data_IF_849982110035
#
_entry.id   IF_849982110035
#
_cell.length_a   1.000
_cell.length_b   1.000
_cell.length_c   1.000
_cell.angle_alpha   90.00
_cell.angle_beta   90.00
_cell.angle_gamma   90.00
#
_symmetry.space_group_name_H-M   'P 1'
#
loop_
_entity.id
_entity.type
_entity.pdbx_description
1 polymer ?
#
# COMPACT_ATOMS: atom_id res chain seq x y z
N UNK A 1 -5.02 -2.48 14.35
CA UNK A 1 -5.92 -2.73 12.31
C UNK A 1 -4.90 -3.43 12.24
N UNK A 2 -4.82 -4.27 11.03
CA UNK A 2 -4.24 -5.43 10.38
C UNK A 2 -3.40 -4.23 9.65
N UNK A 3 -2.20 -4.45 9.52
CA UNK A 3 -1.18 -3.42 8.63
C UNK A 3 -1.52 -3.89 7.17
N UNK A 4 -1.90 -4.96 6.85
CA UNK A 4 -2.17 -5.39 5.31
C UNK A 4 -3.62 -3.96 4.56
N UNK A 5 -4.83 -3.41 6.01
CA UNK A 5 -5.62 -3.09 5.39
C UNK A 5 -5.16 -1.51 5.76
N UNK A 6 -3.90 -1.10 6.12
CA UNK A 6 -3.73 0.10 6.43
C UNK A 6 -2.90 0.47 5.04
N UNK A 7 -1.68 -0.61 4.05
CA UNK A 7 -1.59 -0.25 3.30
C UNK A 7 -1.79 -0.44 2.52
N UNK A 8 -3.25 -1.13 2.06
CA UNK A 8 -4.15 -0.62 1.42
C UNK A 8 -4.84 0.70 1.12
N UNK A 9 -4.92 1.00 2.22
CA UNK A 9 -5.75 2.20 1.95
C UNK A 9 -4.75 3.64 1.80
N UNK A 10 -3.31 3.82 2.35
CA UNK A 10 -2.34 4.63 2.09
C UNK A 10 -1.60 4.44 0.53
N UNK A 11 -1.84 2.82 0.04
CA UNK A 11 -1.67 2.51 -1.50
C UNK A 11 -2.98 3.69 -2.46
N UNK A 12 -4.30 3.08 -2.10
CA UNK A 12 -4.91 3.94 -2.46
C UNK A 12 -4.72 5.73 -2.64
N UNK A 13 -4.69 6.06 -1.19
CA UNK A 13 -4.39 7.19 -1.25
C UNK A 13 -2.63 8.08 -2.51
N UNK A 14 -2.29 7.16 -2.42
CA UNK A 14 -0.69 7.81 -3.16
C UNK A 14 -1.08 7.27 -4.60
N UNK A 15 -1.66 6.37 -5.30
CA UNK A 15 -2.71 6.41 -6.63
C UNK A 15 -3.53 7.68 -7.03
N UNK A 16 -3.71 8.24 -5.73
CA UNK A 16 -4.76 9.59 -6.12
C UNK A 16 -3.90 10.92 -6.28
N UNK A 17 -2.78 10.94 -5.52
CA UNK A 17 -1.93 11.40 -5.41
C UNK A 17 -1.01 11.26 -6.53
N UNK A 18 -1.06 10.51 -7.45
CA UNK A 18 0.26 10.52 -8.78
C UNK A 18 1.04 9.62 -8.35
N UNK A 19 1.83 8.99 -7.36
CA UNK A 19 2.51 8.48 -6.23
C UNK A 19 2.98 6.89 -7.31
N UNK A 20 2.23 6.34 -7.80
CA UNK A 20 2.26 5.11 -8.34
C UNK A 20 1.94 5.37 -10.24
N UNK A 21 3.05 6.11 -10.74
CA UNK A 21 3.22 6.03 -11.66
C UNK A 21 3.49 4.94 -12.58
N UNK A 22 3.14 4.89 -13.69
CA UNK A 22 3.41 3.18 -14.53
C UNK A 22 2.33 2.31 -14.33
N UNK A 23 1.48 2.41 -12.68
CA UNK A 23 0.63 1.53 -12.64
C UNK A 23 -0.74 1.57 -13.01
N UNK A 24 -1.45 0.71 -13.63
CA UNK A 24 -3.04 0.87 -14.12
C UNK A 24 -3.86 0.81 -12.26
N UNK A 25 -5.47 1.77 -12.74
CA UNK A 25 -5.46 1.97 -11.57
C UNK A 25 -6.64 0.61 -11.35
N UNK A 26 -6.84 -0.06 -12.19
CA UNK A 26 -7.46 -1.47 -12.07
C UNK A 26 -6.86 -2.37 -11.20
N UNK A 27 -5.48 -2.47 -11.67
CA UNK A 27 -4.38 -3.10 -10.54
C UNK A 27 -4.32 -2.46 -9.58
N UNK A 28 -4.20 -1.40 -8.93
CA UNK A 28 -4.09 -1.00 -7.57
C UNK A 28 -5.15 -1.26 -7.01
N UNK A 29 -6.80 -1.40 -7.63
CA UNK A 29 -7.83 -1.40 -6.80
C UNK A 29 -7.89 -2.92 -6.56
N UNK A 30 -7.35 -3.54 -7.45
CA UNK A 30 -7.19 -5.60 -7.33
C UNK A 30 -6.40 -5.18 -6.04
N UNK A 31 -5.74 -5.16 -6.00
CA UNK A 31 -4.43 -5.28 -5.08
C UNK A 31 -5.01 -4.93 -3.71
N UNK A 32 -5.30 -3.51 -3.44
CA UNK A 32 -6.31 -3.13 -2.41
C UNK A 32 -6.84 -3.61 -1.90
N UNK A 33 -7.89 -4.20 -2.75
CA UNK A 33 -9.07 -4.95 -2.51
C UNK A 33 -8.83 -6.39 -2.09
N UNK A 34 -7.75 -6.71 -2.49
CA UNK A 34 -7.21 -8.27 -2.19
C UNK A 34 -6.52 -8.72 -0.76
N UNK A 35 -5.73 -7.21 -0.65
CA UNK A 35 -5.31 -7.51 0.27
C UNK A 35 -6.03 -6.62 2.05
N UNK A 36 -7.15 -5.86 1.35
CA UNK A 36 -8.70 -5.74 2.84
C UNK A 36 -9.06 -6.74 2.93
N UNK A 37 -9.47 -7.37 2.04
CA UNK A 37 -10.12 -9.03 2.56
C UNK A 37 -9.39 -10.60 2.85
N UNK A 38 -8.18 -10.04 2.82
CA UNK A 38 -7.00 -11.07 3.36
C UNK A 38 -6.37 -11.97 2.38
N UNK A 39 -7.38 -12.19 0.98
CA UNK A 39 -6.83 -13.07 0.19
C UNK A 39 -5.65 -12.94 -0.71
N UNK A 40 -4.53 -11.50 -0.22
CA UNK A 40 -3.59 -11.59 -0.65
C UNK A 40 -2.53 -11.18 0.90
N UNK A 41 -1.81 -11.75 0.83
CA UNK A 41 -0.72 -11.81 2.10
C UNK A 41 0.22 -10.42 1.04
N UNK A 42 0.84 -9.76 2.30
CA UNK A 42 1.59 -8.51 2.01
C UNK A 42 3.36 -9.15 1.70
N UNK A 43 3.23 -10.33 2.19
CA UNK A 43 4.70 -11.29 1.78
C UNK A 43 4.60 -11.63 0.82
N UNK A 44 3.95 -11.93 0.01
CA UNK A 44 3.55 -12.01 -1.59
C UNK A 44 3.98 -10.98 -2.34
N UNK A 45 2.93 -10.35 -2.47
CA UNK A 45 3.57 -9.13 -2.95
C UNK A 45 5.03 -8.42 -2.83
N UNK A 46 5.44 -8.47 -1.88
CA UNK A 46 6.59 -7.92 -1.43
C UNK A 46 7.62 -9.38 -2.57
N UNK A 47 7.18 -10.44 -2.73
CA UNK A 47 8.12 -11.38 -3.34
C UNK A 47 7.75 -11.68 -5.19
N UNK A 48 6.72 -11.29 -5.12
CA UNK A 48 6.26 -11.93 -6.76
C UNK A 48 6.33 -10.25 -7.42
N UNK A 49 6.29 -8.92 -6.87
CA UNK A 49 5.88 -7.68 -7.82
C UNK A 49 6.88 -6.47 -6.79
N UNK A 50 8.33 -6.66 -7.57
CA UNK A 50 9.55 -6.03 -7.61
C UNK A 50 9.41 -4.40 -7.30
N UNK A 51 8.23 -4.11 -8.10
CA UNK A 51 8.39 -2.95 -8.96
C UNK A 51 7.19 -1.99 -7.56
N UNK A 52 5.71 -2.68 -7.13
CA UNK A 52 5.16 -2.59 -6.15
C UNK A 52 5.36 -2.85 -4.76
N UNK A 53 6.72 -3.60 -4.52
CA UNK A 53 7.25 -3.68 -3.02
C UNK A 53 7.94 -2.34 -3.04
N UNK A 54 8.52 -1.74 -3.66
CA UNK A 54 9.80 -0.34 -3.10
C UNK A 54 8.21 0.78 -2.81
N UNK A 55 7.21 0.60 -3.62
CA UNK A 55 5.61 1.23 -3.41
C UNK A 55 5.30 0.64 -2.05
N UNK A 56 5.03 -0.41 -1.92
CA UNK A 56 4.67 -0.69 -0.28
C UNK A 56 5.68 -0.65 0.74
N UNK A 57 7.04 -0.35 0.88
CA UNK A 57 8.27 -0.26 1.91
C UNK A 57 7.50 1.66 1.58
N UNK A 58 7.50 2.28 0.77
CA UNK A 58 7.00 3.51 1.00
C UNK A 58 5.86 3.94 1.83
N UNK A 59 4.78 3.33 1.55
CA UNK A 59 3.57 3.57 1.81
C UNK A 59 3.73 3.20 3.54
N UNK A 60 4.83 1.90 3.51
CA UNK A 60 4.95 1.83 5.30
C UNK A 60 5.14 2.89 5.75
N UNK A 61 6.57 3.76 5.53
CA UNK A 61 6.83 4.38 6.53
C UNK A 61 6.17 5.73 6.18
N UNK A 62 5.53 5.82 5.38
CA UNK A 62 4.39 7.24 5.69
C UNK A 62 3.37 6.90 6.46
N UNK A 63 2.47 5.88 6.83
CA UNK A 63 1.72 5.52 8.25
C UNK A 63 2.90 5.37 9.20
N UNK A 64 3.79 5.07 9.52
CA UNK A 64 4.46 5.31 10.49
C UNK A 64 4.98 6.90 10.87
N UNK A 65 5.24 7.39 9.30
CA UNK A 65 5.54 9.09 9.89
C UNK A 65 4.20 9.54 10.45
N UNK A 66 2.84 9.17 10.21
CA UNK A 66 1.84 9.90 10.25
C UNK A 66 1.74 9.74 11.78
N UNK A 67 1.93 8.64 12.13
CA UNK A 67 1.50 7.91 13.65
C UNK A 67 2.71 8.64 14.46
N UNK A 68 3.68 9.25 13.97
CA UNK A 68 4.79 9.53 14.91
C UNK A 68 4.57 11.22 14.94
N UNK A 69 4.12 12.13 13.57
CA UNK A 69 3.28 13.33 13.92
C UNK A 69 2.09 13.56 14.57
N UNK A 70 1.19 12.27 14.31
CA UNK A 70 -0.26 12.93 15.69
C UNK A 70 -0.01 13.08 17.02
N UNK A 71 1.30 12.70 17.34
CA UNK A 71 1.75 13.17 19.09
C UNK A 71 2.63 13.99 18.87
N UNK A 72 2.43 15.50 18.11
CA UNK A 72 2.57 16.51 18.37
C UNK A 72 1.89 17.95 18.87
#
# INVERSE_FOLDING_TARGET
MKVEKLIADELQCMFLDGKLEGFKEEYINLVTRKLRIGELALSDLIQNDPTLKDKIIEAEVRIVSYNIEGFV
#
